data_IF_048033583503
#
_entry.id   IF_048033583503
#
_cell.length_a   1.000
_cell.length_b   1.000
_cell.length_c   1.000
_cell.angle_alpha   90.00
_cell.angle_beta   90.00
_cell.angle_gamma   90.00
#
_symmetry.space_group_name_H-M   'P 1'
#
loop_
_entity.id
_entity.type
_entity.pdbx_description
1 polymer ?
#
# COMPACT_ATOMS: atom_id res chain seq x y z
N UNK A 1 65.05 8.73 -18.32
CA UNK A 1 66.11 10.03 -18.54
C UNK A 1 64.62 11.22 -18.99
N UNK A 2 64.13 11.45 -18.07
CA UNK A 2 63.23 12.80 -18.85
C UNK A 2 64.09 14.28 -18.69
N UNK A 3 64.18 14.61 -19.81
CA UNK A 3 64.30 16.04 -20.23
C UNK A 3 63.16 17.25 -19.35
N UNK A 4 63.30 17.32 -18.10
CA UNK A 4 61.63 18.00 -17.64
C UNK A 4 61.67 19.67 -18.24
N UNK A 5 61.33 19.90 -19.83
CA UNK A 5 61.53 20.74 -20.65
C UNK A 5 60.13 20.93 -21.43
N UNK A 6 59.52 21.95 -21.06
CA UNK A 6 57.93 21.95 -21.59
C UNK A 6 58.45 23.10 -22.99
N UNK A 7 59.19 23.59 -23.12
CA UNK A 7 59.55 24.80 -23.97
C UNK A 7 60.65 24.20 -25.07
N UNK A 8 61.31 23.44 -24.69
CA UNK A 8 61.90 22.57 -25.74
C UNK A 8 60.86 22.74 -27.26
N UNK A 9 61.16 23.57 -28.12
CA UNK A 9 60.81 23.63 -29.61
C UNK A 9 61.86 23.01 -29.88
N UNK A 10 61.49 21.65 -30.67
CA UNK A 10 62.44 20.82 -31.24
C UNK A 10 62.75 21.43 -32.56
N UNK A 11 63.53 22.63 -33.07
CA UNK A 11 64.05 22.97 -34.31
C UNK A 11 65.17 22.38 -34.90
N UNK A 12 64.31 21.40 -35.35
CA UNK A 12 65.06 20.15 -36.40
C UNK A 12 64.60 19.95 -37.55
N UNK A 13 64.84 20.47 -38.49
CA UNK A 13 64.50 20.61 -39.86
C UNK A 13 64.31 19.32 -40.63
N UNK A 14 63.46 18.22 -40.34
CA UNK A 14 63.27 16.90 -40.70
C UNK A 14 62.23 15.91 -40.43
N UNK A 15 61.25 16.95 -39.12
CA UNK A 15 59.67 16.19 -38.45
C UNK A 15 59.01 16.24 -39.42
N UNK A 16 58.85 17.19 -40.47
CA UNK A 16 57.48 17.10 -41.19
C UNK A 16 57.89 16.16 -42.47
N UNK A 17 58.77 15.61 -42.60
CA UNK A 17 59.26 14.21 -43.71
C UNK A 17 59.38 12.48 -43.14
N UNK A 18 59.70 12.91 -41.63
CA UNK A 18 60.07 11.33 -41.27
C UNK A 18 59.08 10.51 -41.50
N UNK A 19 58.83 9.13 -41.68
CA UNK A 19 58.06 8.22 -42.03
C UNK A 19 57.72 7.46 -40.60
N UNK A 20 57.97 8.12 -39.99
CA UNK A 20 57.54 7.62 -38.30
C UNK A 20 57.20 8.29 -37.39
N UNK A 21 56.42 9.83 -38.19
CA UNK A 21 55.99 10.46 -37.43
C UNK A 21 54.71 10.38 -37.55
N UNK A 22 53.31 10.32 -36.38
CA UNK A 22 52.01 9.92 -36.52
C UNK A 22 51.19 11.31 -36.45
N UNK A 23 50.91 11.73 -37.52
CA UNK A 23 50.36 12.53 -37.64
C UNK A 23 48.10 12.42 -37.51
N UNK A 24 47.87 13.38 -36.75
CA UNK A 24 46.38 13.38 -35.95
C UNK A 24 45.78 14.80 -36.96
N UNK A 25 44.61 14.69 -37.16
CA UNK A 25 43.93 16.02 -37.96
C UNK A 25 45.01 16.93 -38.73
N UNK A 26 45.95 16.41 -39.47
CA UNK A 26 46.93 17.36 -39.48
C UNK A 26 47.85 18.07 -38.79
N UNK A 27 48.12 17.48 -38.05
CA UNK A 27 48.77 17.89 -36.91
C UNK A 27 49.83 16.78 -36.58
N UNK A 28 51.42 17.22 -36.09
CA UNK A 28 52.66 15.99 -35.85
C UNK A 28 51.93 15.97 -34.44
N UNK A 29 52.27 14.68 -33.91
CA UNK A 29 51.50 14.36 -32.29
C UNK A 29 53.12 13.19 -31.91
N UNK A 30 53.46 14.65 -30.94
CA UNK A 30 54.32 13.48 -30.38
C UNK A 30 54.46 12.35 -29.87
N UNK A 31 55.45 11.15 -30.20
CA UNK A 31 54.96 9.51 -29.95
C UNK A 31 55.45 9.33 -28.40
N UNK A 32 56.28 10.50 -28.14
CA UNK A 32 56.45 10.29 -26.28
C UNK A 32 55.44 10.24 -25.64
N UNK A 33 54.24 11.39 -25.69
CA UNK A 33 53.15 11.95 -25.09
C UNK A 33 52.82 10.85 -25.44
N UNK A 34 52.08 10.35 -26.33
CA UNK A 34 51.13 9.54 -27.14
C UNK A 34 50.82 8.08 -26.63
N UNK A 35 52.43 7.75 -26.14
CA UNK A 35 52.86 6.31 -26.16
C UNK A 35 52.61 6.50 -24.26
N UNK A 36 53.26 7.88 -23.80
CA UNK A 36 52.83 7.53 -21.90
C UNK A 36 51.06 7.73 -21.96
N UNK A 37 50.00 8.68 -22.62
CA UNK A 37 48.46 8.38 -22.35
C UNK A 37 47.87 7.11 -22.70
N UNK A 38 48.66 6.24 -23.70
CA UNK A 38 48.32 4.83 -23.87
C UNK A 38 48.63 3.81 -22.63
N UNK A 39 49.79 4.31 -22.36
CA UNK A 39 50.40 3.25 -21.27
C UNK A 39 49.61 3.71 -19.82
N UNK A 40 49.23 5.00 -19.39
CA UNK A 40 48.53 5.51 -18.07
C UNK A 40 47.09 4.80 -18.42
N UNK A 41 46.55 4.78 -19.73
CA UNK A 41 45.19 3.99 -20.21
C UNK A 41 45.02 2.58 -19.75
N UNK A 42 46.26 2.12 -20.06
CA UNK A 42 46.24 0.70 -19.59
C UNK A 42 46.34 0.28 -18.55
N UNK A 43 46.94 0.99 -17.36
CA UNK A 43 47.17 1.03 -16.17
C UNK A 43 45.80 1.38 -15.83
N UNK A 44 45.38 2.21 -15.94
CA UNK A 44 43.75 2.48 -15.38
C UNK A 44 42.74 0.96 -15.60
N UNK A 45 43.06 1.22 -16.83
CA UNK A 45 42.21 -0.27 -17.02
C UNK A 45 42.83 -1.65 -16.38
N UNK A 46 43.73 -1.70 -16.57
CA UNK A 46 44.30 -3.03 -15.41
C UNK A 46 43.79 -2.85 -13.93
N UNK A 47 43.69 -1.83 -13.52
CA UNK A 47 43.36 -1.21 -12.00
C UNK A 47 41.60 -1.57 -12.25
N UNK A 48 41.39 -1.36 -12.88
CA UNK A 48 39.38 -1.41 -13.10
C UNK A 48 39.52 -3.02 -13.11
N UNK A 49 39.70 -3.58 -13.85
CA UNK A 49 39.89 -5.07 -14.28
C UNK A 49 40.04 -6.06 -13.10
N UNK A 50 41.48 -5.59 -12.02
CA UNK A 50 41.48 -5.64 -10.58
C UNK A 50 40.44 -5.70 -9.81
N UNK A 51 40.23 -4.50 -9.71
CA UNK A 51 38.81 -4.19 -8.64
C UNK A 51 37.72 -5.12 -9.20
N UNK A 52 37.01 -4.96 -10.19
CA UNK A 52 36.08 -5.91 -10.60
C UNK A 52 36.02 -7.39 -10.03
N UNK A 53 37.77 -8.06 -10.72
CA UNK A 53 37.74 -9.10 -9.92
C UNK A 53 38.05 -9.61 -8.87
N UNK A 54 38.56 -8.70 -7.57
CA UNK A 54 37.99 -8.46 -6.30
C UNK A 54 36.63 -8.54 -6.01
N UNK A 55 35.59 -8.01 -6.45
CA UNK A 55 34.17 -7.83 -6.54
C UNK A 55 33.54 -9.14 -6.68
N UNK A 56 34.06 -9.79 -7.93
CA UNK A 56 33.56 -11.00 -8.37
C UNK A 56 34.09 -12.25 -7.68
N UNK A 57 35.46 -11.71 -7.34
CA UNK A 57 35.50 -13.35 -5.89
C UNK A 57 34.91 -13.04 -4.73
N UNK A 58 34.46 -12.09 -4.21
CA UNK A 58 33.89 -11.35 -2.51
C UNK A 58 32.72 -12.48 -2.90
N UNK A 59 32.10 -11.75 -4.15
CA UNK A 59 30.10 -12.04 -4.46
C UNK A 59 30.22 -13.87 -4.52
N UNK A 60 31.70 -14.70 -5.03
CA UNK A 60 31.57 -15.65 -4.90
C UNK A 60 32.01 -16.13 -3.55
N UNK A 61 32.84 -16.18 -2.96
CA UNK A 61 32.79 -16.49 -1.39
C UNK A 61 31.34 -16.20 -0.41
N UNK A 62 31.07 -15.09 -0.83
CA UNK A 62 29.68 -14.78 0.12
C UNK A 62 28.46 -15.99 -0.85
N UNK A 63 28.17 -16.48 -1.62
CA UNK A 63 27.86 -17.62 -2.48
C UNK A 63 27.71 -18.70 -2.00
N UNK A 64 29.01 -18.80 -1.62
CA UNK A 64 30.03 -20.42 -1.48
C UNK A 64 29.46 -20.43 -0.02
N UNK A 65 29.85 -19.66 0.71
CA UNK A 65 29.26 -19.12 2.53
C UNK A 65 27.81 -19.29 2.55
N UNK A 66 26.87 -18.63 1.86
CA UNK A 66 25.31 -18.89 2.15
C UNK A 66 25.23 -20.49 1.88
N UNK A 67 25.75 -21.14 0.75
CA UNK A 67 25.50 -22.76 0.51
C UNK A 67 25.88 -23.42 1.62
N UNK A 68 26.93 -23.01 1.60
CA UNK A 68 27.10 -24.18 3.33
C UNK A 68 26.57 -23.79 4.38
N UNK A 69 25.63 -22.37 4.59
CA UNK A 69 25.03 -22.24 5.72
C UNK A 69 23.53 -23.02 5.84
N UNK A 70 23.28 -23.01 4.22
CA UNK A 70 21.92 -23.83 3.83
C UNK A 70 22.54 -25.03 4.01
N UNK A 71 23.33 -25.67 3.43
CA UNK A 71 23.43 -27.08 3.44
C UNK A 71 23.19 -27.51 4.89
N UNK A 72 24.07 -26.95 5.71
CA UNK A 72 24.34 -27.36 7.32
C UNK A 72 22.76 -27.12 7.88
N UNK A 73 22.06 -26.37 7.86
CA UNK A 73 20.33 -25.87 8.20
C UNK A 73 19.73 -26.92 7.79
N UNK A 74 20.00 -27.80 6.29
CA UNK A 74 19.38 -28.57 6.16
C UNK A 74 20.06 -30.28 6.12
N UNK A 75 21.43 -30.19 7.04
CA UNK A 75 21.63 -31.40 7.80
C UNK A 75 21.15 -31.42 8.87
N UNK A 76 20.67 -30.23 9.76
CA UNK A 76 20.08 -30.70 11.35
C UNK A 76 18.71 -30.33 10.56
N UNK A 77 17.91 -30.40 9.99
CA UNK A 77 16.49 -30.89 9.63
C UNK A 77 16.89 -32.09 9.73
N UNK A 78 17.66 -32.68 9.01
CA UNK A 78 17.33 -34.28 8.47
C UNK A 78 17.82 -35.14 9.84
N UNK A 79 18.58 -34.67 10.55
CA UNK A 79 18.72 -34.61 11.88
C UNK A 79 17.97 -35.05 13.14
N UNK A 80 17.07 -33.94 13.34
CA UNK A 80 15.52 -33.55 14.02
C UNK A 80 14.71 -34.82 13.26
N UNK A 81 14.21 -34.58 11.74
CA UNK A 81 13.70 -35.48 11.46
C UNK A 81 13.98 -37.19 11.68
N UNK A 82 15.20 -37.42 11.36
CA UNK A 82 16.08 -39.01 11.65
C UNK A 82 15.43 -39.24 13.48
N UNK A 83 15.73 -38.29 14.66
CA UNK A 83 15.79 -38.22 15.83
C UNK A 83 13.76 -38.36 16.02
N UNK A 84 13.28 -37.79 15.55
CA UNK A 84 11.43 -37.92 14.80
C UNK A 84 11.60 -39.73 14.43
N UNK A 85 12.06 -40.43 13.71
CA UNK A 85 12.10 -41.35 12.88
C UNK A 85 12.82 -42.68 13.90
N UNK A 86 13.50 -42.44 15.12
CA UNK A 86 14.01 -43.25 15.79
C UNK A 86 14.18 -42.89 17.16
N UNK A 87 12.79 -42.12 17.49
CA UNK A 87 12.13 -42.61 18.69
C UNK A 87 11.40 -43.99 18.43
N UNK A 88 11.97 -44.94 19.37
CA UNK A 88 11.69 -46.17 18.73
C UNK A 88 10.47 -46.88 18.67
N UNK A 89 10.02 -47.10 17.78
CA UNK A 89 9.51 -48.53 17.58
C UNK A 89 10.71 -49.55 17.28
N UNK A 90 11.36 -50.48 18.22
CA UNK A 90 12.43 -50.77 18.08
C UNK A 90 12.37 -52.21 17.00
N UNK A 91 13.42 -51.59 16.15
CA UNK A 91 13.88 -53.00 14.87
C UNK A 91 13.78 -54.28 15.62
N UNK A 92 13.39 -55.46 14.39
CA UNK A 92 13.12 -56.43 14.48
C UNK A 92 14.24 -57.63 14.81
N UNK A 93 14.20 -58.63 15.19
CA UNK A 93 14.73 -60.35 14.96
C UNK A 93 14.48 -60.99 16.14
N UNK A 94 13.48 -61.41 16.70
CA UNK A 94 12.73 -62.78 16.53
C UNK A 94 11.72 -63.39 16.49
N UNK A 95 11.03 -63.87 15.25
CA UNK A 95 9.65 -64.79 15.41
C UNK A 95 8.38 -63.71 15.92
N UNK A 96 7.59 -63.34 14.63
CA UNK A 96 6.26 -62.71 14.42
C UNK A 96 5.07 -63.30 15.69
N UNK A 97 5.39 -63.78 16.73
CA UNK A 97 4.45 -64.52 17.78
C UNK A 97 4.31 -63.93 18.95
N UNK A 98 5.42 -63.12 19.14
CA UNK A 98 5.63 -62.53 20.59
C UNK A 98 5.26 -61.07 21.45
N UNK A 99 5.30 -60.19 20.54
CA UNK A 99 4.79 -59.08 20.37
C UNK A 99 2.83 -58.69 20.45
N UNK A 100 2.25 -59.53 20.17
CA UNK A 100 1.29 -59.49 20.18
C UNK A 100 0.47 -59.71 21.40
N UNK A 101 0.98 -59.62 22.53
CA UNK A 101 0.94 -60.00 23.81
C UNK A 101 1.03 -59.03 24.93
N UNK A 102 1.73 -57.52 24.42
CA UNK A 102 1.68 -56.90 25.33
C UNK A 102 1.11 -55.42 24.87
N UNK A 103 0.63 -55.35 23.61
CA UNK A 103 -0.42 -53.89 22.64
C UNK A 103 -2.06 -54.69 23.14
N UNK A 104 -2.21 -55.95 24.02
CA UNK A 104 -3.61 -56.23 23.51
C UNK A 104 -4.20 -57.13 24.84
N UNK A 105 -3.85 -56.42 26.43
CA UNK A 105 -4.41 -56.62 27.52
C UNK A 105 -5.26 -55.33 28.03
N UNK A 106 -5.02 -54.19 27.49
CA UNK A 106 -5.96 -53.22 27.61
C UNK A 106 -6.98 -52.62 26.57
N UNK A 107 -7.45 -53.19 25.27
CA UNK A 107 -8.04 -52.65 24.70
C UNK A 107 -9.26 -53.61 24.16
N UNK A 108 -8.95 -55.27 24.74
CA UNK A 108 -9.83 -56.42 24.89
C UNK A 108 -10.49 -56.14 25.95
N UNK A 109 -12.03 -55.86 26.02
CA UNK A 109 -12.70 -57.07 27.06
C UNK A 109 -13.49 -56.16 28.64
N UNK A 110 -13.29 -54.26 27.89
CA UNK A 110 -15.00 -53.69 28.83
C UNK A 110 -14.80 -52.78 27.80
N UNK A 111 -15.55 -52.19 26.51
CA UNK A 111 -16.79 -52.51 26.64
C UNK A 111 -17.98 -53.43 26.04
N UNK A 112 -18.54 -54.24 26.39
CA UNK A 112 -19.26 -55.37 25.67
C UNK A 112 -20.58 -54.73 25.60
N UNK A 113 -20.64 -53.70 24.74
CA UNK A 113 -22.09 -52.93 24.85
C UNK A 113 -21.69 -51.40 23.94
N UNK A 114 -21.19 -51.32 22.63
CA UNK A 114 -20.65 -50.16 21.87
C UNK A 114 -19.75 -49.49 22.12
N UNK A 115 -19.19 -48.92 21.17
CA UNK A 115 -18.28 -47.59 20.96
C UNK A 115 -17.41 -47.98 19.59
N UNK A 116 -17.77 -47.22 18.67
CA UNK A 116 -17.62 -46.70 17.41
C UNK A 116 -15.83 -46.60 17.35
N UNK A 117 -15.80 -47.26 15.99
CA UNK A 117 -14.63 -47.13 15.18
C UNK A 117 -14.15 -45.64 14.96
N UNK A 118 -12.48 -45.41 15.83
CA UNK A 118 -12.21 -43.92 15.31
C UNK A 118 -10.79 -44.38 14.75
N UNK A 119 -11.05 -44.84 13.05
CA UNK A 119 -9.88 -45.18 12.76
C UNK A 119 -9.60 -43.69 11.81
N UNK A 120 -7.83 -43.39 13.13
CA UNK A 120 -7.62 -41.84 12.24
C UNK A 120 -7.73 -40.58 12.70
N UNK A 121 -7.70 -40.35 14.11
CA UNK A 121 -7.52 -38.89 14.26
C UNK A 121 -6.09 -38.83 14.54
N UNK A 122 -5.13 -38.50 13.86
CA UNK A 122 -4.02 -37.30 13.96
C UNK A 122 -4.11 -35.91 14.14
N UNK A 123 -4.81 -35.88 15.62
CA UNK A 123 -4.80 -34.27 15.48
C UNK A 123 -4.01 -34.24 16.69
N UNK A 124 -2.99 -33.76 16.68
CA UNK A 124 -2.04 -33.09 17.66
C UNK A 124 -2.64 -32.35 19.31
N UNK A 125 -3.82 -31.69 19.09
CA UNK A 125 -4.84 -31.29 20.04
C UNK A 125 -6.31 -31.58 19.28
N UNK A 126 -6.99 -31.97 19.82
CA UNK A 126 -8.32 -32.06 19.11
C UNK A 126 -9.49 -31.29 20.12
N UNK A 127 -8.67 -29.66 19.26
CA UNK A 127 -9.58 -28.17 20.03
C UNK A 127 -11.36 -28.11 19.17
N UNK A 128 -12.24 -28.33 20.52
CA UNK A 128 -13.08 -27.87 20.25
C UNK A 128 -13.51 -26.23 20.62
N UNK A 129 -13.42 -25.57 19.44
CA UNK A 129 -13.81 -23.97 19.63
C UNK A 129 -12.30 -23.49 20.50
N UNK A 130 -12.37 -22.14 19.89
CA UNK A 130 -11.19 -21.24 20.97
C UNK A 130 -11.90 -20.28 21.81
N UNK A 131 -10.93 -19.92 22.19
CA UNK A 131 -10.94 -18.58 23.36
C UNK A 131 -12.31 -17.20 22.75
N UNK A 132 -11.98 -17.25 21.72
CA UNK A 132 -13.05 -16.27 20.58
C UNK A 132 -14.60 -16.69 20.28
N UNK A 133 -14.24 -18.07 20.01
CA UNK A 133 -15.66 -18.73 19.37
C UNK A 133 -16.07 -19.99 20.04
N UNK A 134 -16.28 -20.71 21.26
CA UNK A 134 -16.39 -21.11 22.11
C UNK A 134 -17.28 -21.78 21.57
N UNK A 135 -17.32 -23.32 21.52
CA UNK A 135 -18.18 -24.26 21.12
C UNK A 135 -18.40 -25.78 21.87
N UNK A 136 -19.28 -26.45 22.03
CA UNK A 136 -19.55 -27.90 22.42
C UNK A 136 -19.41 -28.72 21.68
N UNK A 137 -19.58 -29.81 21.69
CA UNK A 137 -19.87 -31.24 20.67
C UNK A 137 -21.27 -31.51 20.84
N UNK A 138 -22.09 -31.33 19.32
CA UNK A 138 -23.32 -31.99 19.18
C UNK A 138 -23.35 -33.48 19.55
N UNK A 139 -24.03 -34.42 20.41
CA UNK A 139 -24.45 -35.92 20.15
C UNK A 139 -25.62 -36.02 20.27
N UNK A 140 -25.87 -36.81 19.18
CA UNK A 140 -27.11 -37.38 18.93
C UNK A 140 -28.22 -38.60 20.17
N UNK A 141 -28.83 -38.52 20.57
CA UNK A 141 -29.18 -39.71 21.58
C UNK A 141 -29.79 -41.05 20.34
N UNK A 142 -29.56 -41.99 20.93
CA UNK A 142 -29.54 -43.38 20.13
C UNK A 142 -31.20 -43.86 20.32
N UNK A 143 -31.73 -43.47 20.74
CA UNK A 143 -33.03 -43.99 21.32
C UNK A 143 -33.99 -42.51 20.41
N UNK A 144 -34.17 -41.53 20.41
CA UNK A 144 -35.21 -40.62 20.08
C UNK A 144 -34.65 -39.82 19.16
N UNK A 145 -33.29 -39.72 19.26
CA UNK A 145 -32.54 -39.08 17.35
C UNK A 145 -32.30 -37.57 17.89
N UNK A 146 -32.88 -37.02 19.00
CA UNK A 146 -32.76 -35.57 19.64
C UNK A 146 -31.02 -35.11 19.97
N UNK A 147 -30.90 -34.33 19.45
CA UNK A 147 -29.25 -34.02 19.60
C UNK A 147 -29.49 -33.10 21.18
N UNK A 148 -28.24 -33.45 21.73
CA UNK A 148 -27.44 -32.89 22.43
C UNK A 148 -26.28 -32.10 23.06
N UNK A 149 -25.79 -31.02 23.01
CA UNK A 149 -24.96 -30.42 23.08
C UNK A 149 -24.45 -30.40 24.75
N UNK A 150 -22.72 -30.98 24.15
CA UNK A 150 -21.99 -31.18 25.40
C UNK A 150 -20.87 -30.05 25.88
N UNK A 151 -20.95 -28.90 26.57
CA UNK A 151 -20.19 -28.06 26.98
C UNK A 151 -19.27 -27.93 28.17
N UNK A 152 -18.49 -27.36 28.46
CA UNK A 152 -17.38 -27.05 29.60
C UNK A 152 -17.75 -25.34 30.08
N UNK A 153 -18.57 -25.29 31.32
CA UNK A 153 -19.11 -23.96 32.21
C UNK A 153 -18.03 -23.66 33.60
N UNK A 154 -17.75 -23.04 33.92
CA UNK A 154 -16.85 -23.31 34.85
C UNK A 154 -15.97 -24.18 35.60
N UNK A 155 -15.65 -24.43 34.59
CA UNK A 155 -14.49 -26.07 34.73
C UNK A 155 -15.79 -27.24 34.47
N UNK A 156 -17.08 -27.08 34.84
CA UNK A 156 -17.80 -28.09 34.56
C UNK A 156 -18.54 -28.80 33.64
N UNK A 157 -18.62 -29.75 33.46
CA UNK A 157 -19.05 -30.24 32.02
C UNK A 157 -20.67 -30.18 32.54
N UNK A 158 -21.36 -29.60 31.23
CA UNK A 158 -22.68 -28.67 31.15
C UNK A 158 -23.09 -29.51 30.06
N UNK A 159 -24.86 -30.03 29.93
CA UNK A 159 -25.36 -30.96 28.91
C UNK A 159 -26.33 -29.78 28.87
N UNK A 160 -26.86 -29.97 27.35
CA UNK A 160 -27.95 -29.06 27.29
C UNK A 160 -28.32 -29.70 26.25
N UNK A 161 -29.95 -29.85 25.93
CA UNK A 161 -30.58 -30.26 25.08
C UNK A 161 -30.84 -29.16 23.77
N UNK A 162 -30.71 -30.23 22.22
CA UNK A 162 -30.33 -29.29 20.95
C UNK A 162 -28.66 -29.43 20.54
N UNK A 163 -28.76 -28.64 19.52
CA UNK A 163 -27.30 -28.66 18.94
C UNK A 163 -26.72 -27.74 19.76
N UNK A 164 -25.33 -28.18 19.44
CA UNK A 164 -24.34 -26.73 19.89
C UNK A 164 -24.15 -25.47 18.95
N UNK A 165 -24.95 -24.42 19.69
CA UNK A 165 -24.84 -23.07 18.89
C UNK A 165 -23.30 -22.87 19.28
N UNK A 166 -22.48 -22.44 18.38
CA UNK A 166 -21.57 -21.50 18.26
C UNK A 166 -21.73 -20.23 19.11
N UNK A 167 -21.30 -19.97 20.45
CA UNK A 167 -21.37 -19.27 21.04
C UNK A 167 -20.17 -18.08 21.14
N UNK A 168 -20.14 -17.33 20.07
CA UNK A 168 -19.80 -16.60 19.60
C UNK A 168 -20.37 -15.35 20.65
N UNK A 169 -19.43 -14.78 21.13
CA UNK A 169 -19.44 -13.99 22.60
C UNK A 169 -20.13 -12.97 22.29
N UNK A 170 -21.53 -13.27 22.73
CA UNK A 170 -22.74 -12.00 22.69
C UNK A 170 -22.00 -10.70 23.44
N UNK A 171 -21.26 -10.36 22.88
CA UNK A 171 -20.93 -8.59 23.82
C UNK A 171 -22.44 -7.95 23.71
N UNK A 172 -23.22 -8.46 24.47
CA UNK A 172 -24.83 -8.36 24.81
C UNK A 172 -24.51 -7.49 25.98
N UNK A 173 -23.21 -6.99 26.61
CA UNK A 173 -22.76 -5.90 27.85
C UNK A 173 -21.72 -5.99 27.90
N UNK A 174 -20.69 -6.28 26.66
CA UNK A 174 -19.76 -5.24 26.22
C UNK A 174 -19.58 -3.74 25.73
N UNK A 175 -19.54 -2.99 25.30
CA UNK A 175 -19.50 -2.13 24.17
C UNK A 175 -18.74 -3.16 22.99
N UNK A 176 -19.67 -2.94 21.93
CA UNK A 176 -18.55 -2.88 20.67
C UNK A 176 -17.66 -2.05 21.14
N UNK A 177 -16.53 -2.41 21.02
CA UNK A 177 -15.47 -1.07 20.10
C UNK A 177 -16.41 -0.16 19.35
N UNK A 178 -17.69 0.38 19.59
CA UNK A 178 -17.44 1.81 18.95
C UNK A 178 -16.02 2.22 18.43
N UNK A 179 -16.00 1.75 17.40
CA UNK A 179 -14.43 2.17 16.49
C UNK A 179 -14.87 3.94 16.27
N UNK A 180 -14.98 4.57 17.81
CA UNK A 180 -15.11 5.80 17.72
C UNK A 180 -14.12 6.49 17.28
N UNK A 181 -13.22 5.88 16.20
CA UNK A 181 -12.62 6.59 14.90
C UNK A 181 -14.17 7.33 14.13
N UNK A 182 -14.24 8.72 14.44
CA UNK A 182 -15.02 8.79 13.18
C UNK A 182 -15.27 8.55 11.80
N UNK A 183 -15.78 7.91 11.26
CA UNK A 183 -15.26 7.63 10.29
C UNK A 183 -15.82 8.30 9.07
N UNK A 184 -13.95 8.91 8.01
CA UNK A 184 -14.16 9.82 7.72
C UNK A 184 -14.68 9.67 6.16
N UNK A 185 -15.33 10.69 6.38
CA UNK A 185 -16.19 10.77 4.73
C UNK A 185 -16.28 12.56 3.82
N UNK A 186 -15.02 13.00 4.22
CA UNK A 186 -14.90 14.19 4.00
C UNK A 186 -13.82 13.73 2.35
N UNK A 187 -13.82 14.25 1.44
CA UNK A 187 -12.44 14.04 0.43
C UNK A 187 -11.72 14.89 0.34
N UNK A 188 -10.88 14.72 -0.20
CA UNK A 188 -9.29 14.88 -0.06
C UNK A 188 -9.50 16.47 -0.90
N UNK A 189 -8.76 17.77 -0.60
CA UNK A 189 -8.92 18.96 -1.12
C UNK A 189 -7.30 18.98 -2.25
N UNK A 190 -7.72 19.30 -3.11
CA UNK A 190 -6.72 19.59 -4.48
C UNK A 190 -6.66 20.83 -5.12
N UNK A 191 -5.18 21.20 -4.58
CA UNK A 191 -5.03 23.11 -4.85
C UNK A 191 -3.73 22.59 -6.12
N UNK A 192 -4.01 23.64 -7.41
CA UNK A 192 -3.16 23.31 -8.24
C UNK A 192 -2.01 24.10 -8.42
N UNK A 193 -0.68 23.83 -8.88
CA UNK A 193 0.20 24.59 -8.66
C UNK A 193 0.31 24.95 -9.77
N UNK A 194 0.21 26.97 -9.76
CA UNK A 194 -0.04 27.43 -10.80
C UNK A 194 -1.53 27.20 -11.50
N UNK A 195 -1.74 28.36 -12.78
CA UNK A 195 -2.85 28.25 -13.39
C UNK A 195 -4.03 27.46 -13.72
N UNK A 196 -5.11 27.65 -13.61
CA UNK A 196 -6.15 26.49 -13.56
C UNK A 196 -6.12 26.44 -15.47
N UNK A 197 -5.75 27.88 -16.04
CA UNK A 197 -6.02 27.61 -17.48
C UNK A 197 -4.57 28.14 -17.98
N UNK A 198 -4.43 27.46 -18.99
CA UNK A 198 -3.31 28.19 -19.86
C UNK A 198 -3.26 28.28 -20.97
N UNK A 199 -2.75 29.16 -21.47
CA UNK A 199 -2.90 29.10 -22.93
C UNK A 199 -1.07 29.62 -23.92
N UNK A 200 -1.15 29.06 -24.85
CA UNK A 200 -0.19 28.50 -25.46
C UNK A 200 -0.04 28.81 -27.06
N UNK A 201 0.72 29.73 -27.61
CA UNK A 201 1.41 29.41 -28.46
C UNK A 201 1.75 28.45 -29.23
N UNK A 202 0.89 27.86 -31.04
CA UNK A 202 1.97 26.79 -31.12
C UNK A 202 3.10 26.74 -31.18
N UNK A 203 3.71 25.10 -31.07
CA UNK A 203 4.88 24.87 -30.49
C UNK A 203 5.76 25.97 -29.37
N UNK A 204 4.98 26.14 -28.59
CA UNK A 204 5.24 26.34 -27.17
C UNK A 204 5.41 25.02 -26.48
N UNK A 205 6.32 25.23 -25.54
CA UNK A 205 6.61 23.89 -24.56
C UNK A 205 5.36 23.89 -23.19
N UNK A 206 4.93 23.05 -22.94
CA UNK A 206 4.20 22.65 -21.53
C UNK A 206 4.48 22.12 -20.66
N UNK A 207 5.14 22.36 -19.86
CA UNK A 207 5.36 21.57 -18.38
C UNK A 207 4.54 21.82 -17.25
N UNK A 208 4.16 20.57 -17.03
CA UNK A 208 3.05 20.20 -15.88
C UNK A 208 3.72 20.81 -14.23
N UNK A 209 2.90 21.93 -13.96
CA UNK A 209 3.16 22.67 -12.95
C UNK A 209 3.09 20.83 -11.50
N UNK A 210 2.03 20.36 -11.89
CA UNK A 210 1.56 19.15 -10.61
C UNK A 210 0.69 20.14 -9.73
N UNK A 211 0.41 19.38 -8.66
CA UNK A 211 -1.19 19.73 -7.71
C UNK A 211 -0.27 19.50 -6.40
N UNK A 212 -1.06 19.72 -4.89
CA UNK A 212 -0.68 19.56 -3.98
C UNK A 212 -2.73 19.21 -3.42
N UNK A 213 -2.38 17.72 -2.60
CA UNK A 213 -4.41 17.38 -1.85
C UNK A 213 -3.64 17.17 -0.32
N UNK A 214 -4.81 18.01 0.29
CA UNK A 214 -4.52 17.65 1.82
C UNK A 214 -6.02 17.24 2.34
N UNK A 215 -6.04 16.31 3.31
CA UNK A 215 -7.24 15.73 3.74
C UNK A 215 -7.19 16.00 4.79
N UNK A 216 -8.67 16.42 5.82
CA UNK A 216 -8.97 16.59 7.41
C UNK A 216 -8.02 15.39 8.20
N UNK A 217 -8.08 13.89 7.93
CA UNK A 217 -7.99 12.94 8.86
C UNK A 217 -6.19 12.77 8.27
N UNK A 218 -6.37 12.66 6.95
CA UNK A 218 -5.03 11.71 6.51
C UNK A 218 -3.93 12.83 5.79
N UNK A 219 -4.02 14.14 6.15
CA UNK A 219 -2.68 14.93 5.57
C UNK A 219 -2.85 15.44 4.16
N UNK A 220 -1.17 15.07 3.95
CA UNK A 220 -1.26 14.81 2.74
C UNK A 220 -1.17 13.62 2.01
N UNK A 221 -2.13 13.74 0.72
CA UNK A 221 -2.49 12.67 -0.22
C UNK A 221 -2.10 13.44 -1.14
N UNK A 222 -1.33 12.08 -2.02
CA UNK A 222 -0.78 11.48 -3.26
C UNK A 222 -1.60 12.01 -4.38
N UNK A 223 -1.42 12.30 -5.69
CA UNK A 223 -2.14 12.83 -6.68
C UNK A 223 -2.06 12.10 -7.65
N UNK A 224 -2.28 11.23 -8.83
CA UNK A 224 -2.35 10.83 -9.95
C UNK A 224 -2.77 11.91 -11.13
N UNK A 225 -1.93 12.25 -11.91
CA UNK A 225 -2.07 13.25 -12.98
C UNK A 225 -2.30 12.33 -14.26
N UNK A 226 -3.36 12.83 -15.14
CA UNK A 226 -3.62 11.99 -16.00
C UNK A 226 -3.88 13.40 -17.47
N UNK A 227 -4.13 12.88 -18.28
CA UNK A 227 -3.81 13.63 -20.26
C UNK A 227 -2.82 14.19 -20.56
N UNK A 228 -2.54 14.48 -21.48
CA UNK A 228 -1.63 14.98 -22.16
C UNK A 228 -2.30 16.00 -23.28
N UNK A 229 -1.13 16.95 -23.33
CA UNK A 229 -1.36 18.52 -24.22
C UNK A 229 -0.36 18.18 -25.75
N UNK A 230 -0.80 18.39 -26.65
CA UNK A 230 -0.29 18.53 -27.78
C UNK A 230 0.07 19.57 -28.20
N UNK A 231 1.01 20.26 -28.45
CA UNK A 231 1.24 21.39 -28.96
C UNK A 231 1.52 22.32 -30.12
N UNK A 232 1.80 20.99 -30.66
CA UNK A 232 1.48 21.39 -32.34
C UNK A 232 0.62 21.73 -33.26
N UNK A 233 -0.87 20.60 -32.44
CA UNK A 233 -2.31 21.08 -33.02
C UNK A 233 -2.79 21.91 -31.98
N UNK A 234 -3.34 23.09 -32.88
CA UNK A 234 -4.78 23.77 -31.77
C UNK A 234 -5.71 22.91 -31.27
N UNK A 235 -5.94 23.43 -30.49
CA UNK A 235 -6.99 22.79 -29.74
C UNK A 235 -7.10 22.87 -27.96
N UNK A 236 -8.27 22.30 -27.52
CA UNK A 236 -7.83 22.60 -25.52
C UNK A 236 -7.84 21.16 -25.22
N UNK A 237 -6.60 20.97 -24.32
CA UNK A 237 -6.64 19.87 -23.87
C UNK A 237 -6.49 20.11 -22.02
N UNK A 238 -7.40 18.81 -21.74
CA UNK A 238 -7.41 18.97 -20.45
C UNK A 238 -6.42 17.68 -19.93
N UNK A 239 -6.12 18.70 -18.08
CA UNK A 239 -5.02 17.42 -17.86
C UNK A 239 -6.57 17.54 -16.03
N UNK A 240 -6.25 16.01 -15.63
CA UNK A 240 -7.31 16.23 -14.91
C UNK A 240 -6.20 15.56 -13.45
N UNK A 241 -6.36 15.91 -12.21
CA UNK A 241 -5.72 15.49 -11.08
C UNK A 241 -6.87 14.48 -10.10
N UNK A 242 -6.52 13.43 -9.47
CA UNK A 242 -7.56 13.09 -8.85
C UNK A 242 -6.59 12.66 -7.74
N UNK A 243 -7.00 12.74 -6.49
CA UNK A 243 -6.89 12.25 -5.11
C UNK A 243 -7.51 11.43 -4.53
N UNK A 244 -7.36 10.31 -4.13
CA UNK A 244 -8.21 9.43 -2.73
C UNK A 244 -7.23 8.72 -1.45
N UNK A 245 -8.20 9.81 -0.52
CA UNK A 245 -7.75 9.40 0.84
C UNK A 245 -7.77 7.61 1.34
N UNK A 246 -7.60 7.28 2.57
CA UNK A 246 -7.24 6.10 3.09
C UNK A 246 -8.61 5.55 3.46
N UNK A 247 -10.03 6.16 3.61
CA UNK A 247 -11.39 6.15 3.36
C UNK A 247 -12.00 5.52 2.34
N UNK A 248 -11.29 5.78 0.92
CA UNK A 248 -11.80 6.14 -0.06
C UNK A 248 -12.53 6.92 -0.75
N UNK A 249 -12.18 8.20 0.08
CA UNK A 249 -13.04 9.39 -0.66
C UNK A 249 -11.95 10.21 -1.53
N UNK A 250 -12.56 10.41 -2.76
CA UNK A 250 -11.77 11.01 -3.73
C UNK A 250 -12.26 12.23 -4.22
N UNK A 251 -11.20 13.39 -4.51
CA UNK A 251 -11.98 14.31 -5.05
C UNK A 251 -11.15 14.41 -6.36
N UNK A 252 -11.56 15.50 -7.43
CA UNK A 252 -10.87 15.70 -8.80
C UNK A 252 -10.81 17.06 -9.25
N UNK A 253 -9.96 17.54 -9.71
CA UNK A 253 -9.42 18.94 -10.16
C UNK A 253 -9.16 18.48 -11.80
N UNK A 254 -9.06 19.84 -12.78
CA UNK A 254 -8.44 19.75 -14.10
C UNK A 254 -7.99 21.11 -14.06
N UNK A 255 -7.16 21.15 -15.23
CA UNK A 255 -5.95 22.10 -15.72
C UNK A 255 -6.82 21.91 -17.22
N UNK A 256 -7.09 23.48 -17.61
CA UNK A 256 -7.28 23.65 -19.54
C UNK A 256 -6.27 24.42 -19.88
N UNK A 257 -5.71 23.53 -21.17
CA UNK A 257 -4.35 24.05 -21.85
C UNK A 257 -4.93 24.40 -23.36
N UNK A 258 -5.16 25.58 -23.48
CA UNK A 258 -5.65 25.97 -25.10
C UNK A 258 -4.25 26.19 -25.49
N UNK A 259 -3.99 25.06 -26.78
CA UNK A 259 -2.78 25.51 -28.06
C UNK A 259 -3.57 26.66 -29.38
N UNK A 260 -2.55 27.48 -29.18
CA UNK A 260 -3.26 28.46 -30.63
C UNK A 260 -4.15 29.19 -30.15
N UNK A 261 -4.94 29.85 -31.06
CA UNK A 261 -5.75 31.09 -31.62
C UNK A 261 -6.91 30.73 -30.23
N UNK A 262 -6.91 31.03 -28.58
CA UNK A 262 -7.88 31.23 -27.82
C UNK A 262 -9.22 32.22 -29.19
N UNK A 263 -10.17 31.12 -29.68
CA UNK A 263 -11.56 31.77 -29.67
C UNK A 263 -12.25 32.35 -28.34
N UNK A 264 -11.59 33.42 -27.90
CA UNK A 264 -12.14 34.44 -26.53
C UNK A 264 -13.54 34.24 -27.25
N UNK A 265 -14.87 33.33 -26.28
CA UNK A 265 -15.90 33.62 -26.46
C UNK A 265 -16.13 35.16 -25.22
N UNK A 266 -16.46 36.10 -26.50
CA UNK A 266 -16.95 37.30 -26.12
C UNK A 266 -17.79 37.21 -24.65
N UNK A 267 -17.08 37.52 -23.73
CA UNK A 267 -17.52 37.90 -22.05
C UNK A 267 -19.13 38.21 -22.99
N UNK A 268 -20.19 37.35 -22.20
CA UNK A 268 -21.74 37.84 -22.39
C UNK A 268 -21.43 39.27 -21.72
N UNK A 269 -22.04 39.96 -22.97
CA UNK A 269 -22.87 41.20 -22.57
C UNK A 269 -23.15 41.61 -21.04
N UNK A 270 -22.74 42.47 -20.23
CA UNK A 270 -23.19 42.26 -18.99
C UNK A 270 -24.73 42.65 -19.55
N UNK A 271 -26.15 41.57 -18.87
CA UNK A 271 -27.15 41.62 -19.10
C UNK A 271 -27.21 43.23 -18.64
N UNK A 272 -28.42 44.12 -19.07
CA UNK A 272 -28.69 45.17 -18.51
C UNK A 272 -28.92 45.46 -17.53
N UNK A 273 -28.77 46.48 -16.20
CA UNK A 273 -29.16 46.18 -14.71
C UNK A 273 -30.48 46.41 -15.15
N UNK A 274 -31.30 45.30 -14.31
CA UNK A 274 -32.72 45.42 -14.46
C UNK A 274 -32.97 46.87 -13.79
N UNK A 275 -34.29 47.48 -14.87
CA UNK A 275 -34.51 48.93 -14.53
C UNK A 275 -35.26 48.77 -13.39
N UNK A 276 -35.15 50.13 -12.40
CA UNK A 276 -35.49 50.48 -11.22
C UNK A 276 -36.94 49.91 -11.02
N UNK A 277 -36.82 49.29 -9.79
CA UNK A 277 -38.52 49.20 -9.66
C UNK A 277 -39.16 50.46 -9.60
N UNK A 278 -40.14 50.19 -10.16
CA UNK A 278 -40.88 51.59 -9.79
C UNK A 278 -41.69 51.63 -7.94
N UNK A 279 -40.45 52.89 -7.53
CA UNK A 279 -41.16 53.61 -6.18
C UNK A 279 -42.32 52.85 -5.87
N UNK A 280 -42.72 52.55 -4.88
CA UNK A 280 -44.03 52.42 -4.09
C UNK A 280 -44.78 53.58 -4.02
N UNK A 281 -45.99 53.30 -4.69
CA UNK A 281 -47.13 54.59 -4.55
C UNK A 281 -47.22 55.09 -2.56
N UNK A 282 -47.24 56.51 -2.68
CA UNK A 282 -47.02 57.13 -1.06
C UNK A 282 -48.45 55.97 -0.98
N UNK A 283 -48.58 55.38 0.65
CA UNK A 283 -49.54 55.08 1.59
C UNK A 283 -50.41 56.35 1.89
N UNK A 284 -51.61 56.14 1.64
CA UNK A 284 -52.37 57.64 2.05
C UNK A 284 -52.39 57.39 3.40
N UNK A 285 -52.50 59.03 3.42
CA UNK A 285 -52.37 59.45 5.37
C UNK A 285 -53.99 58.82 5.94
N UNK A 286 -53.39 58.56 7.15
CA UNK A 286 -54.40 57.69 7.65
C UNK A 286 -55.75 59.34 8.18
N UNK A 287 -56.33 59.58 7.70
CA UNK A 287 -58.00 60.69 7.94
C UNK A 287 -57.81 60.88 9.71
N UNK A 288 -57.60 61.88 10.13
CA UNK A 288 -57.69 62.21 11.16
C UNK A 288 -58.94 63.05 11.71
N UNK A 289 -60.12 62.32 11.52
CA UNK A 289 -61.92 62.73 12.07
C UNK A 289 -62.07 61.30 13.05
N UNK A 290 -62.03 61.35 14.11
CA UNK A 290 -62.46 60.84 15.12
C UNK A 290 -62.66 61.12 16.69
N UNK A 291 -63.84 61.96 16.74
CA UNK A 291 -63.41 62.31 18.36
C UNK A 291 -63.65 61.39 19.15
N UNK A 292 -63.51 61.63 20.60
CA UNK A 292 -63.27 60.24 21.46
C UNK A 292 -65.09 60.25 22.20
N UNK A 293 -65.56 58.71 22.02
CA UNK A 293 -66.80 58.88 23.06
C UNK A 293 -66.48 58.38 24.29
N UNK A 294 -67.33 58.83 25.08
CA UNK A 294 -66.32 58.80 26.51
C UNK A 294 -66.66 56.93 27.38
N UNK A 295 -66.15 56.97 28.22
CA UNK A 295 -65.53 55.91 29.05
C UNK A 295 -66.80 55.83 30.20
N UNK A 296 -68.08 55.07 29.90
CA UNK A 296 -68.55 54.71 31.49
C UNK A 296 -68.43 54.61 32.75
N UNK A 297 -68.75 54.69 34.12
CA UNK A 297 -67.50 54.76 34.82
C UNK A 297 -67.45 53.52 35.97
N UNK A 298 -66.61 53.05 36.54
CA UNK A 298 -66.49 51.90 37.02
C UNK A 298 -67.33 51.69 38.08
N UNK A 299 -68.23 50.33 38.81
CA UNK A 299 -68.80 50.15 39.62
C UNK A 299 -67.74 49.66 41.27
N UNK A 300 -68.33 50.80 42.24
CA UNK A 300 -67.67 50.41 43.47
C UNK A 300 -67.51 49.04 44.10
N UNK A 301 -66.34 48.93 44.90
CA UNK A 301 -66.63 47.61 45.94
C UNK A 301 -67.68 47.35 47.11
N UNK A 302 -68.19 46.68 47.36
CA UNK A 302 -69.36 46.25 48.26
C UNK A 302 -68.24 45.80 49.59
N UNK A 303 -68.50 46.32 50.39
CA UNK A 303 -67.77 45.86 52.01
C UNK A 303 -68.24 44.27 52.53
#
# INVERSE_FOLDING_TARGET
>A
MGTGDSTTEYVGVMANEALWAMHFNGTIVNPVNTLGYMVLGIQATNKKISDLTLIVTDNFVKQTSVNETLLASIQELDLKISDLSTTQIGTPATTLGQYASMFFSDVVYSVENGIAYMKALVVDTLKIGSPDKRTGITLYDEISGEPYCISVANGETKTTAGECVVIERSVADVDEPVDDNPQDTTPPVITLNGSSEVNLDINDTYTEEGATAVDNVDGDVAIIISGSVDTLTDGIYTITYTATDTADNTATATRTVNVGDVVVTPEPTPEPEPEPEPEPEPIPEPDSTSSPQAEPPAPEPIP
#
